data_IF_343874309146
#
_entry.id   IF_343874309146
#
_cell.length_a   1.000
_cell.length_b   1.000
_cell.length_c   1.000
_cell.angle_alpha   90.00
_cell.angle_beta   90.00
_cell.angle_gamma   90.00
#
_symmetry.space_group_name_H-M   'P 1'
#
loop_
_entity.id
_entity.type
_entity.pdbx_description
1 polymer ?
#
# COMPACT_ATOMS: atom_id res chain seq x y z
N UNK A 1 -32.09 25.57 -40.15
CA UNK A 1 -31.20 24.93 -40.96
C UNK A 1 -29.58 24.85 -39.79
N UNK A 2 -29.37 26.19 -39.03
CA UNK A 2 -27.75 26.03 -38.61
C UNK A 2 -27.90 25.61 -37.69
N UNK A 3 -29.52 25.65 -36.19
CA UNK A 3 -29.41 25.14 -34.71
C UNK A 3 -29.38 23.66 -34.49
N UNK A 4 -29.67 22.93 -35.46
CA UNK A 4 -29.41 21.20 -35.31
C UNK A 4 -28.21 20.41 -35.67
N UNK A 5 -27.35 21.41 -36.57
CA UNK A 5 -25.76 21.26 -36.60
C UNK A 5 -25.28 21.41 -35.52
N UNK A 6 -25.48 22.31 -34.44
CA UNK A 6 -24.48 23.00 -33.51
C UNK A 6 -24.70 21.91 -32.10
N UNK A 7 -26.29 21.03 -31.98
CA UNK A 7 -26.25 20.27 -31.25
C UNK A 7 -25.40 18.98 -31.47
N UNK A 8 -25.93 18.65 -32.76
CA UNK A 8 -24.87 17.10 -33.15
C UNK A 8 -23.27 17.38 -32.59
N UNK A 9 -22.72 18.76 -33.21
CA UNK A 9 -21.45 18.51 -32.82
C UNK A 9 -20.82 18.91 -31.41
N UNK A 10 -21.65 19.30 -30.57
CA UNK A 10 -21.54 19.29 -29.16
C UNK A 10 -22.01 18.09 -28.54
N UNK A 11 -22.63 16.63 -28.79
CA UNK A 11 -23.05 15.60 -28.32
C UNK A 11 -22.12 14.51 -28.93
N UNK A 12 -21.06 14.80 -30.09
CA UNK A 12 -20.31 14.24 -30.64
C UNK A 12 -19.09 14.42 -29.38
N UNK A 13 -18.80 15.50 -28.93
CA UNK A 13 -17.41 15.66 -28.52
C UNK A 13 -17.29 15.16 -27.02
N UNK A 14 -18.65 14.64 -26.37
CA UNK A 14 -18.62 14.36 -25.09
C UNK A 14 -18.25 12.76 -24.53
N UNK A 15 -18.65 12.06 -26.22
CA UNK A 15 -18.39 10.60 -26.03
C UNK A 15 -16.85 10.28 -26.27
N UNK A 16 -15.58 11.30 -26.01
CA UNK A 16 -14.48 10.70 -26.76
C UNK A 16 -13.16 11.08 -25.39
N UNK A 17 -13.94 11.16 -24.23
CA UNK A 17 -13.11 11.97 -23.20
C UNK A 17 -13.05 10.84 -21.68
N UNK A 18 -14.14 9.57 -22.20
CA UNK A 18 -14.58 9.13 -20.72
C UNK A 18 -13.65 7.87 -20.52
N UNK A 19 -12.44 7.31 -21.30
CA UNK A 19 -11.80 6.30 -21.28
C UNK A 19 -10.84 6.18 -20.54
N UNK A 20 -10.36 7.54 -19.92
CA UNK A 20 -8.54 7.61 -19.69
C UNK A 20 -9.04 7.42 -17.75
N UNK A 21 -9.37 7.95 -17.33
CA UNK A 21 -10.13 7.96 -15.80
C UNK A 21 -9.48 6.81 -15.23
N UNK A 22 -10.55 5.48 -15.51
CA UNK A 22 -10.30 4.56 -14.52
C UNK A 22 -8.90 3.78 -15.03
N UNK A 23 -7.92 3.92 -15.96
CA UNK A 23 -6.78 3.05 -15.92
C UNK A 23 -5.54 3.80 -15.51
N UNK A 24 -5.61 5.06 -14.61
CA UNK A 24 -4.54 6.14 -14.18
C UNK A 24 -4.71 5.44 -12.97
N UNK A 25 -5.44 5.22 -11.98
CA UNK A 25 -5.97 4.83 -11.20
C UNK A 25 -5.30 3.11 -10.66
N UNK A 26 -5.40 2.60 -11.25
CA UNK A 26 -5.12 1.04 -11.45
C UNK A 26 -3.71 0.79 -11.60
N UNK A 27 -3.20 1.91 -12.59
CA UNK A 27 -1.35 1.41 -12.78
C UNK A 27 -0.54 2.57 -11.49
N UNK A 28 -1.25 2.84 -11.09
CA UNK A 28 -0.55 4.00 -9.61
C UNK A 28 -0.51 3.06 -8.18
N UNK A 29 -1.69 2.29 -8.42
CA UNK A 29 -2.43 1.27 -7.23
C UNK A 29 -1.34 0.31 -7.82
N UNK A 30 -0.88 -0.46 -8.94
CA UNK A 30 0.11 -1.24 -9.44
C UNK A 30 1.63 -0.77 -9.20
N UNK A 31 2.05 0.33 -9.19
CA UNK A 31 2.79 1.02 -9.00
C UNK A 31 3.54 1.35 -7.33
N UNK A 32 2.36 1.25 -6.46
CA UNK A 32 2.13 1.18 -5.56
C UNK A 32 2.51 -0.12 -4.97
N UNK A 33 2.10 -1.11 -5.00
CA UNK A 33 2.62 -2.58 -4.87
C UNK A 33 3.95 -2.72 -5.38
N UNK A 34 4.34 -2.45 -6.75
CA UNK A 34 5.83 -2.55 -6.63
C UNK A 34 7.13 -1.50 -5.41
N UNK A 35 6.18 -0.54 -4.93
CA UNK A 35 7.17 0.52 -4.38
C UNK A 35 6.99 -0.69 -3.01
N UNK A 36 5.72 -0.88 -2.49
CA UNK A 36 5.81 -1.94 -1.67
C UNK A 36 6.74 -3.25 -0.94
N UNK A 37 6.81 -3.64 -2.41
CA UNK A 37 8.28 -4.62 -2.55
C UNK A 37 9.63 -4.33 -2.47
N UNK A 38 9.71 -2.82 -3.41
CA UNK A 38 10.89 -2.52 -3.03
C UNK A 38 11.63 -1.85 -2.47
N UNK A 39 10.48 -1.31 -1.12
CA UNK A 39 11.08 -0.32 -0.17
C UNK A 39 11.18 -1.57 0.95
N UNK A 40 10.36 -2.61 0.88
CA UNK A 40 10.72 -4.23 1.69
C UNK A 40 9.93 -3.71 3.09
N UNK A 41 8.42 -3.63 2.49
CA UNK A 41 7.21 -3.13 3.61
C UNK A 41 6.54 -4.30 3.95
N UNK A 42 7.43 -5.29 3.02
CA UNK A 42 6.66 -7.23 3.48
C UNK A 42 7.43 -7.83 4.64
N UNK A 43 8.43 -7.11 4.92
CA UNK A 43 9.47 -7.71 6.01
C UNK A 43 9.40 -7.88 7.38
N UNK A 44 7.90 -6.98 7.26
CA UNK A 44 7.13 -6.49 8.91
C UNK A 44 6.12 -6.88 8.58
N UNK A 45 5.43 -6.04 7.22
CA UNK A 45 3.55 -6.41 6.98
C UNK A 45 3.26 -7.60 6.50
N UNK A 46 2.13 -8.08 6.60
CA UNK A 46 1.67 -8.86 5.12
C UNK A 46 0.87 -8.45 4.59
N UNK A 47 0.23 -8.90 3.68
CA UNK A 47 -1.11 -8.37 2.88
C UNK A 47 -1.62 -9.44 2.00
N UNK A 48 -2.37 -10.30 3.18
CA UNK A 48 -3.45 -11.62 2.82
C UNK A 48 -4.08 -11.92 1.84
N UNK A 49 -4.58 -10.23 1.46
CA UNK A 49 -5.69 -10.27 0.19
C UNK A 49 -4.89 -10.24 -1.04
N UNK A 50 -3.34 -9.81 -1.13
CA UNK A 50 -2.75 -9.73 -2.16
C UNK A 50 -1.36 -11.12 -2.31
N UNK A 51 -1.48 -11.86 -1.70
CA UNK A 51 0.01 -12.38 -1.08
C UNK A 51 0.15 -13.21 -2.32
N UNK A 52 -0.32 -13.82 -3.66
CA UNK A 52 -0.29 -14.49 -4.61
C UNK A 52 0.46 -12.91 -5.40
N UNK A 53 0.01 -11.92 -5.98
CA UNK A 53 0.74 -10.62 -6.69
C UNK A 53 2.22 -10.15 -5.93
N UNK A 54 2.10 -10.22 -4.70
CA UNK A 54 3.36 -9.94 -3.67
C UNK A 54 4.24 -11.10 -3.68
N UNK A 55 4.00 -11.81 -3.78
CA UNK A 55 5.08 -13.17 -3.76
C UNK A 55 5.71 -12.95 -5.12
N UNK A 56 4.77 -13.36 -6.54
CA UNK A 56 5.32 -12.69 -7.32
C UNK A 56 6.12 -11.58 -7.97
N UNK A 57 5.49 -10.65 -7.46
CA UNK A 57 6.68 -9.24 -7.28
C UNK A 57 7.51 -9.24 -6.61
N UNK A 58 7.74 -9.79 -5.64
CA UNK A 58 8.88 -10.24 -4.79
C UNK A 58 9.78 -10.74 -5.73
N UNK A 59 9.57 -12.18 -6.39
CA UNK A 59 10.40 -13.00 -6.90
C UNK A 59 10.91 -12.35 -8.41
N UNK A 60 10.08 -10.91 -9.04
CA UNK A 60 10.53 -10.46 -9.64
C UNK A 60 11.58 -9.16 -9.54
N UNK A 61 11.37 -9.01 -8.33
CA UNK A 61 12.42 -7.74 -7.78
C UNK A 61 13.60 -8.33 -7.68
N UNK A 62 13.65 -9.53 -6.99
CA UNK A 62 14.72 -10.22 -6.44
C UNK A 62 15.54 -10.91 -8.11
N UNK A 63 14.87 -11.49 -9.05
CA UNK A 63 15.40 -11.64 -10.19
C UNK A 63 16.47 -10.53 -11.10
N UNK A 64 15.18 -9.14 -10.89
CA UNK A 64 15.82 -8.08 -11.56
C UNK A 64 17.22 -7.24 -10.56
N UNK A 65 17.28 -8.03 -9.15
CA UNK A 65 18.77 -7.42 -8.52
C UNK A 65 19.72 -8.41 -8.57
N UNK A 66 19.40 -9.53 -9.43
CA UNK A 66 20.29 -10.90 -9.15
C UNK A 66 20.72 -11.32 -7.65
N UNK A 67 19.35 -11.65 -7.40
CA UNK A 67 19.58 -12.02 -6.09
C UNK A 67 18.27 -13.48 -6.09
N UNK A 68 19.48 -14.43 -5.71
CA UNK A 68 18.66 -16.15 -5.91
C UNK A 68 17.61 -15.82 -4.73
N UNK A 69 16.64 -16.12 -4.76
CA UNK A 69 15.62 -16.32 -3.68
C UNK A 69 15.30 -18.07 -3.62
N UNK A 70 16.11 -18.44 -2.56
CA UNK A 70 15.84 -20.01 -2.04
C UNK A 70 14.50 -20.09 -1.61
N UNK A 71 14.06 -21.04 -2.91
CA UNK A 71 12.86 -21.75 -2.42
C UNK A 71 13.07 -22.24 -0.48
N UNK A 72 12.26 -21.79 0.14
CA UNK A 72 12.11 -22.29 1.14
C UNK A 72 12.79 -21.98 2.60
N UNK A 73 13.61 -20.53 2.19
CA UNK A 73 13.67 -19.72 3.45
C UNK A 73 12.47 -19.07 4.09
N UNK A 74 11.96 -19.68 4.69
CA UNK A 74 10.56 -19.18 5.52
C UNK A 74 11.43 -18.09 6.24
N UNK A 75 10.91 -16.60 5.88
CA UNK A 75 10.69 -15.46 6.94
C UNK A 75 10.64 -15.95 7.91
N UNK A 76 11.46 -15.88 8.59
CA UNK A 76 11.21 -16.37 10.73
C UNK A 76 10.43 -15.67 10.83
N UNK A 77 8.90 -16.22 11.35
CA UNK A 77 7.50 -15.92 11.10
C UNK A 77 7.59 -14.57 12.62
N UNK A 78 8.29 -15.45 13.47
CA UNK A 78 8.73 -14.10 14.91
C UNK A 78 9.18 -12.64 14.59
N UNK A 79 9.42 -12.57 12.97
CA UNK A 79 10.02 -10.81 13.06
C UNK A 79 8.67 -10.34 11.86
N UNK A 80 7.76 -10.54 11.80
CA UNK A 80 6.48 -9.82 11.51
C UNK A 80 5.99 -8.70 12.28
N UNK A 81 6.65 -7.90 12.72
CA UNK A 81 5.98 -6.87 13.92
C UNK A 81 5.04 -5.74 13.36
N UNK A 82 4.56 -5.73 11.83
CA UNK A 82 3.92 -4.42 11.28
C UNK A 82 2.24 -5.28 11.60
N UNK A 83 1.81 -6.01 11.97
CA UNK A 83 0.26 -7.02 11.07
C UNK A 83 0.19 -6.88 9.77
N UNK A 84 -0.65 -7.67 9.15
CA UNK A 84 -2.21 -7.21 8.20
C UNK A 84 -2.31 -6.15 7.83
N UNK A 85 -1.64 -5.98 6.60
CA UNK A 85 -2.50 -4.50 5.91
C UNK A 85 -3.59 -4.76 4.96
N UNK A 86 -4.58 -5.80 5.06
CA UNK A 86 -5.01 -6.39 4.03
C UNK A 86 -7.04 -5.71 3.72
N UNK A 87 -6.89 -4.94 4.82
CA UNK A 87 -8.20 -4.16 5.34
C UNK A 87 -7.39 -2.04 5.72
N UNK A 88 -6.27 -2.31 5.19
CA UNK A 88 -5.94 -0.97 5.88
C UNK A 88 -6.43 0.27 5.67
N UNK A 89 -6.79 0.73 3.97
CA UNK A 89 -7.49 1.42 3.55
C UNK A 89 -9.20 1.60 4.23
N UNK A 90 -9.78 0.84 4.67
CA UNK A 90 -11.22 0.82 5.29
C UNK A 90 -11.07 1.62 6.90
N UNK A 91 -9.92 1.82 7.30
CA UNK A 91 -9.59 2.16 8.90
C UNK A 91 -9.07 3.25 8.98
N UNK A 92 -7.97 3.65 7.90
CA UNK A 92 -7.19 4.79 7.47
C UNK A 92 -7.28 5.18 6.10
N UNK A 93 -7.62 6.62 5.89
CA UNK A 93 -7.92 7.34 4.50
C UNK A 93 -6.19 7.71 4.20
N UNK A 94 -6.26 8.42 2.85
CA UNK A 94 -4.84 8.96 2.50
C UNK A 94 -4.38 9.49 3.49
N UNK A 95 -5.22 10.96 3.69
CA UNK A 95 -4.27 11.97 4.25
C UNK A 95 -3.79 11.26 5.54
N UNK A 96 -4.20 10.22 6.30
CA UNK A 96 -3.75 9.39 7.78
C UNK A 96 -2.76 9.21 7.18
N UNK A 97 -2.76 7.90 6.47
CA UNK A 97 -1.55 7.07 5.89
C UNK A 97 -0.19 8.45 5.33
N UNK A 98 -0.76 9.16 4.88
CA UNK A 98 0.41 10.35 4.06
C UNK A 98 1.51 10.92 5.64
N UNK A 99 0.39 11.30 6.45
CA UNK A 99 1.02 12.00 7.40
C UNK A 99 1.73 10.61 8.65
N UNK A 100 1.20 9.82 8.94
CA UNK A 100 1.69 8.43 9.59
C UNK A 100 3.02 8.18 8.46
N UNK A 101 3.72 7.44 7.63
CA UNK A 101 4.44 7.20 6.98
C UNK A 101 5.35 8.05 6.86
N UNK A 102 5.29 9.78 6.92
CA UNK A 102 6.38 10.52 7.04
C UNK A 102 6.64 10.55 8.52
N UNK A 103 5.85 10.59 9.76
CA UNK A 103 6.46 10.46 11.04
C UNK A 103 5.13 9.28 12.04
N UNK A 104 5.92 8.12 12.08
CA UNK A 104 5.07 7.34 12.42
C UNK A 104 5.37 7.23 14.42
N UNK A 105 6.43 8.00 14.64
CA UNK A 105 6.52 8.18 16.08
C UNK A 105 5.57 8.75 17.08
N UNK A 106 4.89 9.60 16.89
CA UNK A 106 4.10 10.00 17.63
C UNK A 106 2.38 9.31 17.86
N UNK A 107 2.63 8.17 16.87
CA UNK A 107 1.40 7.07 16.96
C UNK A 107 1.85 5.81 17.34
N UNK A 108 2.81 6.03 18.20
CA UNK A 108 2.93 4.36 18.88
C UNK A 108 2.53 4.74 20.47
N UNK A 109 2.08 4.05 21.28
CA UNK A 109 1.84 3.89 22.47
C UNK A 109 3.22 3.61 23.60
N UNK A 110 2.86 4.78 24.45
CA UNK A 110 4.29 4.39 25.69
C UNK A 110 4.03 3.25 26.43
N UNK A 111 4.03 2.25 26.34
CA UNK A 111 3.18 1.03 26.84
C UNK A 111 5.15 0.07 27.08
N UNK A 112 5.28 -0.37 28.24
CA UNK A 112 6.62 -1.14 27.87
C UNK A 112 6.90 -2.27 26.72
N UNK A 113 5.86 -3.03 26.85
CA UNK A 113 5.52 -4.18 25.85
C UNK A 113 5.64 -3.33 24.79
N UNK A 114 5.05 -2.26 23.90
CA UNK A 114 4.80 -1.31 22.58
C UNK A 114 5.89 -0.79 22.91
N UNK A 115 6.36 -0.38 24.11
CA UNK A 115 8.07 0.23 23.51
C UNK A 115 9.25 -0.29 23.12
N UNK A 116 9.03 -1.76 23.75
CA UNK A 116 10.36 -2.91 23.19
C UNK A 116 9.92 -2.78 21.76
N UNK A 117 8.98 -3.03 21.54
CA UNK A 117 8.59 -3.35 19.67
C UNK A 117 8.46 -2.17 18.88
N UNK A 118 8.66 -1.05 19.29
CA UNK A 118 8.59 0.08 18.68
C UNK A 118 9.95 0.69 18.79
N UNK A 119 11.31 0.19 18.96
CA UNK A 119 12.24 0.66 18.30
C UNK A 119 12.83 1.35 17.06
N UNK A 120 13.49 1.82 16.77
CA UNK A 120 13.55 2.75 15.74
C UNK A 120 13.89 2.05 14.57
N UNK A 121 14.10 0.85 14.23
CA UNK A 121 14.61 -0.09 13.37
C UNK A 121 12.41 -0.81 13.22
N UNK A 122 11.80 -0.66 13.86
CA UNK A 122 10.30 -0.89 13.43
C UNK A 122 9.24 0.38 13.26
N UNK A 123 9.59 1.61 13.47
CA UNK A 123 9.16 2.80 13.76
C UNK A 123 10.00 3.55 12.64
N UNK A 124 10.21 2.85 10.97
CA UNK A 124 11.00 3.30 9.58
C UNK A 124 9.90 4.41 9.69
N UNK A 125 10.69 5.59 9.34
CA UNK A 125 9.76 6.73 8.12
C UNK A 125 9.67 6.25 6.80
N UNK A 126 8.66 6.22 6.02
CA UNK A 126 9.26 6.25 4.49
C UNK A 126 10.44 7.31 4.15
N UNK A 127 11.02 6.10 3.13
CA UNK A 127 12.17 6.54 2.07
C UNK A 127 12.16 6.37 0.87
N UNK A 128 12.35 7.53 -0.02
CA UNK A 128 11.96 7.13 -1.21
C UNK A 128 11.28 8.98 -2.36
N UNK A 129 11.00 8.81 -3.37
CA UNK A 129 10.39 10.00 -4.06
C UNK A 129 8.92 10.22 -3.70
N UNK A 130 8.48 11.52 -4.10
CA UNK A 130 7.20 11.76 -4.14
C UNK A 130 6.30 11.31 -4.74
N UNK A 131 6.69 10.36 -6.16
CA UNK A 131 6.10 9.99 -6.65
C UNK A 131 5.75 7.99 -6.44
N UNK A 132 7.02 7.68 -5.67
CA UNK A 132 7.17 6.48 -5.31
C UNK A 132 5.78 6.69 -3.98
N UNK A 133 6.00 7.64 -3.33
CA UNK A 133 4.75 7.98 -2.04
C UNK A 133 3.88 7.80 -1.99
N UNK A 134 3.49 8.89 -3.13
CA UNK A 134 2.04 8.46 -3.57
C UNK A 134 1.28 7.74 -4.41
N UNK A 135 2.52 6.56 -4.79
CA UNK A 135 2.32 5.29 -5.41
C UNK A 135 1.83 4.55 -4.04
N UNK A 136 2.46 4.72 -3.44
CA UNK A 136 2.36 3.63 -2.01
C UNK A 136 1.18 4.11 -1.34
N UNK A 137 0.72 5.52 -1.03
CA UNK A 137 -0.52 5.70 -0.18
C UNK A 137 -1.31 5.39 -1.32
N UNK A 138 -1.61 5.97 -2.54
CA UNK A 138 -2.80 4.85 -3.69
C UNK A 138 -3.27 3.37 -3.23
N UNK A 139 -1.96 2.17 -3.44
CA UNK A 139 -2.10 0.76 -3.07
C UNK A 139 -2.43 0.87 -1.50
N UNK A 140 -2.00 1.53 -0.61
CA UNK A 140 -2.46 1.48 0.60
C UNK A 140 -3.83 1.36 1.34
N UNK A 141 -4.28 2.28 0.60
CA UNK A 141 -5.61 3.16 0.15
C UNK A 141 -6.73 2.41 0.02
N UNK A 142 -6.16 1.35 -1.34
CA UNK A 142 -6.90 0.58 -2.00
C UNK A 142 -7.21 -0.92 -1.42
N UNK A 143 -6.46 -0.98 -0.17
CA UNK A 143 -6.50 -2.39 0.76
C UNK A 143 -7.57 -2.47 1.51
N UNK A 144 -8.76 -2.57 0.79
CA UNK A 144 -9.85 -2.66 1.55
C UNK A 144 -10.91 -4.24 1.42
N UNK A 145 -9.68 -5.44 1.77
CA UNK A 145 -10.37 -6.61 2.24
C UNK A 145 -11.67 -7.15 3.11
N UNK A 146 -12.50 -7.38 2.88
CA UNK A 146 -13.99 -7.98 3.95
C UNK A 146 -13.65 -8.99 4.86
N UNK A 147 -12.33 -9.76 5.17
CA UNK A 147 -12.17 -10.62 6.29
C UNK A 147 -11.53 -10.47 7.23
N UNK A 148 -11.99 -10.80 8.43
CA UNK A 148 -11.76 -10.48 9.79
C UNK A 148 -10.05 -10.32 9.68
N UNK A 149 -9.36 -9.46 10.24
CA UNK A 149 -7.89 -9.70 10.36
C UNK A 149 -7.90 -10.54 11.79
N UNK A 150 -6.90 -10.93 12.05
CA UNK A 150 -6.23 -11.50 13.08
C UNK A 150 -6.17 -11.15 14.19
N UNK A 151 -6.75 -12.11 15.72
CA UNK A 151 -7.87 -11.33 16.33
C UNK A 151 -6.52 -10.87 17.49
N UNK A 152 -5.25 -11.63 17.14
CA UNK A 152 -4.02 -11.90 18.27
C UNK A 152 -3.08 -10.55 17.97
N UNK A 153 -2.96 -9.66 16.80
CA UNK A 153 -2.34 -8.53 16.29
C UNK A 153 -2.93 -7.75 17.62
N UNK A 154 -2.31 -7.62 18.46
CA UNK A 154 -2.37 -5.99 19.59
C UNK A 154 -1.59 -5.18 18.88
N UNK A 155 -2.38 -3.86 18.45
CA UNK A 155 -1.38 -2.91 17.92
C UNK A 155 -0.53 -1.94 19.05
N UNK A 156 0.39 -1.69 18.74
CA UNK A 156 1.06 -0.80 19.33
C UNK A 156 1.52 0.53 19.32
N UNK A 157 0.00 1.09 17.96
CA UNK A 157 -0.49 2.36 17.54
C UNK A 157 -1.88 2.90 18.85
N UNK A 158 -1.57 4.41 19.36
CA UNK A 158 -2.70 4.72 20.17
C UNK A 158 -4.11 4.77 19.00
N UNK A 159 -5.34 4.64 19.83
CA UNK A 159 -6.28 4.73 19.23
C UNK A 159 -6.40 6.14 18.95
N UNK A 160 -7.36 6.45 18.09
CA UNK A 160 -7.92 7.67 17.59
C UNK A 160 -9.18 8.42 17.56
#
# INVERSE_FOLDING_TARGET
MGQILWIVFLLATILVSGGKVFGQDADLITKGRKVFIEKRCYTCHTVNAEAKEIEREKEEFARAKGIEIKAGEEEEEDQKSGGDLSDIGKTRDAKWLMVFLKDPRKYFKDEPECARKAKKKYRKRFKGTDEEFEALIAYLTSLKYEREQDKDFKSCLKEE
#
